data_IF_323991904056
#
_entry.id   IF_323991904056
#
_cell.length_a   1.000
_cell.length_b   1.000
_cell.length_c   1.000
_cell.angle_alpha   90.00
_cell.angle_beta   90.00
_cell.angle_gamma   90.00
#
_symmetry.space_group_name_H-M   'P 1'
#
loop_
_entity.id
_entity.type
_entity.pdbx_description
1 polymer ?
#
# COMPACT_ATOMS: atom_id res chain seq x y z
N UNK A 1 4.54 5.15 -23.16
CA UNK A 1 5.46 3.55 -22.51
C UNK A 1 3.95 2.99 -20.96
N UNK A 2 3.11 2.30 -21.88
CA UNK A 2 2.11 1.56 -21.03
C UNK A 2 2.89 0.37 -20.55
N UNK A 3 3.29 0.52 -19.06
CA UNK A 3 3.34 -1.07 -18.87
C UNK A 3 2.32 -1.24 -17.60
N UNK A 4 1.38 -2.02 -18.17
CA UNK A 4 -0.10 -2.50 -17.91
C UNK A 4 1.00 -3.89 -17.36
N UNK A 5 1.63 -3.66 -15.97
CA UNK A 5 2.34 -4.66 -15.13
C UNK A 5 0.88 -4.92 -14.07
N UNK A 6 0.19 -5.86 -13.75
CA UNK A 6 -0.75 -5.90 -12.50
C UNK A 6 0.61 -6.75 -11.84
N UNK A 7 1.49 -5.90 -10.89
CA UNK A 7 2.32 -5.99 -9.88
C UNK A 7 1.17 -6.85 -8.85
N UNK A 8 1.52 -7.89 -8.15
CA UNK A 8 0.85 -8.26 -7.43
C UNK A 8 1.49 -7.57 -5.93
N UNK A 9 2.31 -6.83 -6.07
CA UNK A 9 2.82 -6.16 -4.92
C UNK A 9 3.54 -4.94 -4.95
N UNK A 10 3.47 -4.14 -4.16
CA UNK A 10 3.38 -2.53 -4.33
C UNK A 10 5.20 -1.96 -3.16
N UNK A 11 5.69 -1.45 -3.80
CA UNK A 11 6.69 -0.98 -2.27
C UNK A 11 5.91 0.49 -2.09
N UNK A 12 6.34 0.82 -0.79
CA UNK A 12 6.14 1.93 0.16
C UNK A 12 5.82 3.24 -1.10
N UNK A 13 7.18 3.10 -1.64
CA UNK A 13 7.20 4.23 -2.91
C UNK A 13 6.45 4.50 -4.02
N UNK A 14 5.99 3.36 -4.57
CA UNK A 14 4.53 3.05 -5.75
C UNK A 14 3.46 3.13 -4.69
N UNK A 15 3.04 2.72 -3.53
CA UNK A 15 1.86 2.91 -2.72
C UNK A 15 2.10 4.85 -2.37
N UNK A 16 2.89 5.62 -2.71
CA UNK A 16 3.10 7.02 -2.56
C UNK A 16 2.78 7.53 -4.12
N UNK A 17 3.38 6.91 -4.83
CA UNK A 17 2.53 7.31 -6.19
C UNK A 17 0.97 6.94 -6.61
N UNK A 18 0.56 5.82 -6.18
CA UNK A 18 -0.75 5.29 -6.88
C UNK A 18 -1.41 5.80 -6.13
N UNK A 19 -1.80 6.03 -4.61
CA UNK A 19 -2.79 6.33 -3.90
C UNK A 19 -2.54 7.81 -2.57
N UNK A 20 -0.94 8.23 -3.15
CA UNK A 20 -0.88 9.74 -2.59
C UNK A 20 -0.34 9.71 -0.78
N UNK A 21 -0.35 8.33 -0.73
CA UNK A 21 -0.03 8.12 0.77
C UNK A 21 0.94 8.13 1.22
N UNK A 22 1.75 8.86 2.13
CA UNK A 22 2.84 9.06 2.65
C UNK A 22 3.92 8.52 3.17
N UNK A 23 4.42 7.86 3.03
CA UNK A 23 5.42 6.82 3.94
C UNK A 23 5.27 6.93 5.33
N UNK A 24 5.48 8.45 5.63
CA UNK A 24 4.90 8.51 7.32
C UNK A 24 3.90 8.17 7.70
N UNK A 25 2.55 8.40 7.06
CA UNK A 25 1.45 7.79 6.90
C UNK A 25 1.31 6.22 6.70
N UNK A 26 1.83 5.66 6.15
CA UNK A 26 1.89 4.00 5.76
C UNK A 26 2.36 3.87 6.78
N UNK A 27 3.93 3.95 7.60
CA UNK A 27 4.16 3.83 8.93
C UNK A 27 3.41 3.70 9.96
N UNK A 28 2.85 5.06 10.21
CA UNK A 28 1.96 5.31 11.07
C UNK A 28 0.80 4.10 11.27
N UNK A 29 0.29 4.04 9.97
CA UNK A 29 -0.89 2.57 10.20
C UNK A 29 -0.33 1.51 10.18
N UNK A 30 0.84 0.97 9.91
CA UNK A 30 1.61 -0.03 9.87
C UNK A 30 1.87 -0.40 11.49
N UNK A 31 2.48 0.55 12.02
CA UNK A 31 2.48 0.54 13.77
C UNK A 31 1.04 0.17 14.08
N UNK A 32 0.39 1.50 13.71
CA UNK A 32 -1.77 0.98 14.25
C UNK A 32 -2.15 -0.27 13.51
N UNK A 33 -1.38 -1.16 13.10
CA UNK A 33 -2.19 -2.70 12.19
C UNK A 33 -3.11 -2.11 11.58
N UNK A 34 -3.58 -0.97 11.04
CA UNK A 34 -4.60 -0.60 10.13
C UNK A 34 -4.24 -0.87 9.03
N UNK A 35 -3.47 -0.98 8.52
CA UNK A 35 -2.65 -1.49 6.90
C UNK A 35 -2.42 -3.05 6.56
N UNK A 36 -2.90 -3.63 6.13
CA UNK A 36 -2.21 -4.86 5.62
C UNK A 36 -1.04 -4.65 5.00
N UNK A 37 -0.20 -5.33 5.11
CA UNK A 37 1.17 -4.98 5.00
C UNK A 37 2.54 -6.37 4.70
N UNK A 38 3.40 -6.40 4.11
CA UNK A 38 3.96 -7.63 3.91
C UNK A 38 5.42 -7.03 4.15
N UNK A 39 6.07 -7.25 5.40
CA UNK A 39 7.60 -7.47 5.82
C UNK A 39 8.70 -8.59 5.51
N UNK A 40 9.82 -8.52 4.45
CA UNK A 40 10.49 -9.28 4.07
C UNK A 40 11.76 -9.04 4.45
N UNK A 41 12.26 -9.07 5.83
CA UNK A 41 13.71 -8.23 5.89
C UNK A 41 13.88 -7.15 6.01
N UNK A 42 14.39 -6.09 5.50
CA UNK A 42 14.34 -4.83 6.18
C UNK A 42 13.12 -3.99 4.91
N UNK A 43 12.53 -4.55 3.95
CA UNK A 43 11.71 -4.05 3.19
C UNK A 43 10.07 -4.36 2.95
N UNK A 44 9.35 -3.84 3.04
CA UNK A 44 8.28 -3.53 3.20
C UNK A 44 7.30 -3.45 1.75
N UNK A 45 6.03 -4.59 1.96
CA UNK A 45 5.67 -4.76 0.29
C UNK A 45 3.71 -4.25 0.68
N UNK A 46 2.95 -4.21 -0.31
CA UNK A 46 1.87 -4.13 -0.16
C UNK A 46 1.50 -4.95 -0.89
N UNK A 47 0.45 -6.21 -0.89
CA UNK A 47 -0.52 -6.78 -1.46
C UNK A 47 -1.42 -5.75 -2.56
N UNK A 48 -1.36 -5.76 -3.65
CA UNK A 48 -2.30 -4.90 -4.65
C UNK A 48 -3.57 -4.84 -4.23
N UNK A 49 -4.28 -6.03 -3.88
CA UNK A 49 -5.22 -6.33 -4.00
C UNK A 49 -5.94 -6.05 -2.82
N UNK A 50 -5.25 -5.93 -1.70
CA UNK A 50 -5.58 -5.82 -0.11
C UNK A 50 -5.20 -4.21 0.01
N UNK A 51 -4.48 -3.70 -0.65
CA UNK A 51 -4.22 -2.35 -0.16
C UNK A 51 -5.05 -1.48 -0.81
N UNK A 52 -6.06 -2.01 -2.57
CA UNK A 52 -7.39 -1.66 -2.52
C UNK A 52 -8.58 -1.45 -2.13
N UNK A 53 -8.85 -3.37 -1.72
CA UNK A 53 -9.65 -3.19 -0.47
C UNK A 53 -9.82 -2.43 0.94
N UNK A 54 -8.65 -2.22 1.51
CA UNK A 54 -8.45 -1.15 2.24
C UNK A 54 -8.50 0.05 2.18
N UNK A 55 -8.27 0.22 0.70
CA UNK A 55 -9.09 2.07 0.88
C UNK A 55 -9.97 1.93 0.59
N UNK A 56 -11.09 1.27 0.00
CA UNK A 56 -11.90 1.05 -0.90
C UNK A 56 -13.14 0.99 0.70
N UNK A 57 -12.85 0.25 1.91
CA UNK A 57 -13.60 0.34 3.25
C UNK A 57 -13.38 1.63 3.80
N UNK A 58 -12.48 2.59 3.84
CA UNK A 58 -12.71 4.04 3.74
C UNK A 58 -13.00 4.98 3.02
N UNK A 59 -13.87 4.47 2.26
CA UNK A 59 -14.69 5.59 1.44
C UNK A 59 -16.24 5.99 2.68
N UNK A 60 -15.83 7.47 2.62
CA UNK A 60 -16.91 7.80 3.63
C UNK A 60 -18.26 7.99 2.48
N UNK A 61 -19.30 7.69 2.69
CA UNK A 61 -20.31 7.62 1.89
C UNK A 61 -21.41 8.53 2.20
#
# INVERSE_FOLDING_TARGET
MESNTNKDFLTIQEVVTLYNLSKETQSKYRMQKKIPYIKIGKKIFYETAKIKEWFLSHRVN
#
